data_IF_645981635672
#
_entry.id   IF_645981635672
#
_cell.length_a   1.000
_cell.length_b   1.000
_cell.length_c   1.000
_cell.angle_alpha   90.00
_cell.angle_beta   90.00
_cell.angle_gamma   90.00
#
_symmetry.space_group_name_H-M   'P 1'
#
loop_
_entity.id
_entity.type
_entity.pdbx_description
1 polymer ?
#
# COMPACT_ATOMS: atom_id res chain seq x y z
N UNK A 1 19.52 -8.69 -15.94
CA UNK A 1 18.08 -8.44 -15.63
C UNK A 1 17.65 -7.10 -14.88
N UNK A 2 17.06 -6.34 -16.24
CA UNK A 2 16.49 -5.03 -15.28
C UNK A 2 15.47 -5.40 -14.41
N UNK A 3 15.78 -4.47 -13.13
CA UNK A 3 14.90 -4.26 -12.19
C UNK A 3 13.97 -3.07 -12.41
N UNK A 4 13.01 -2.87 -12.36
CA UNK A 4 12.14 -1.92 -12.13
C UNK A 4 11.47 -2.00 -10.50
N UNK A 5 11.13 -0.34 -10.26
CA UNK A 5 9.84 -1.05 -9.03
C UNK A 5 9.11 -1.30 -8.94
N UNK A 6 8.27 -1.56 -8.53
CA UNK A 6 6.41 -2.04 -9.07
C UNK A 6 5.74 -0.80 -9.83
N UNK A 7 5.56 -1.69 -11.00
CA UNK A 7 5.34 -1.32 -11.75
C UNK A 7 3.72 -0.25 -12.16
N UNK A 8 3.26 -0.71 -11.25
CA UNK A 8 1.63 0.14 -11.30
C UNK A 8 1.51 -0.25 -9.86
N UNK A 9 0.40 0.57 -9.20
CA UNK A 9 -0.20 0.26 -8.25
C UNK A 9 -1.66 -0.21 -8.03
N UNK A 10 -1.80 -1.06 -9.43
CA UNK A 10 -2.90 -1.56 -9.33
C UNK A 10 -2.25 -3.50 -9.27
N UNK A 11 -0.60 -3.84 -9.78
CA UNK A 11 0.00 -4.75 -9.42
C UNK A 11 0.41 -5.18 -8.22
N UNK A 12 0.72 -4.09 -7.67
CA UNK A 12 0.92 -3.89 -6.35
C UNK A 12 -0.73 -4.53 -5.18
N UNK A 13 -1.80 -4.04 -5.67
CA UNK A 13 -3.30 -4.37 -5.24
C UNK A 13 -3.10 -5.64 -5.42
N UNK A 14 -2.82 -6.08 -6.11
CA UNK A 14 -3.25 -7.87 -7.17
C UNK A 14 -2.05 -8.54 -5.89
N UNK A 15 -1.36 -8.27 -6.12
CA UNK A 15 0.32 -8.71 -5.02
C UNK A 15 -0.78 -8.70 -3.68
N UNK A 16 -1.12 -7.86 -3.26
CA UNK A 16 -1.17 -7.73 -1.86
C UNK A 16 -2.76 -8.60 -1.38
N UNK A 17 -3.55 -8.32 -2.41
CA UNK A 17 -4.87 -8.61 -1.81
C UNK A 17 -5.59 -10.02 -2.96
N UNK A 18 -5.16 -10.04 -3.94
CA UNK A 18 -5.52 -11.13 -5.03
C UNK A 18 -7.19 -11.18 -5.61
N UNK A 19 -7.61 -9.89 -5.12
CA UNK A 19 -8.85 -10.27 -5.38
C UNK A 19 -9.34 -9.88 -6.88
N UNK A 20 -10.57 -11.02 -7.28
CA UNK A 20 -11.12 -10.93 -8.69
C UNK A 20 -12.59 -10.80 -8.58
N UNK A 21 -13.02 -10.81 -9.48
CA UNK A 21 -14.37 -10.43 -9.92
C UNK A 21 -15.08 -11.45 -9.55
N UNK A 22 -16.22 -11.96 -8.70
CA UNK A 22 -16.72 -12.82 -8.09
C UNK A 22 -16.47 -13.66 -7.53
N UNK A 23 -15.70 -13.38 -6.76
CA UNK A 23 -14.92 -13.68 -5.14
C UNK A 23 -15.39 -12.96 -4.59
N UNK A 24 -14.80 -13.52 -2.85
CA UNK A 24 -14.83 -12.69 -2.12
C UNK A 24 -13.74 -11.82 -1.88
N UNK A 25 -14.39 -10.48 -1.47
CA UNK A 25 -13.08 -9.27 -1.51
C UNK A 25 -12.46 -9.43 0.12
N UNK A 26 -11.23 -9.24 -0.06
CA UNK A 26 -10.29 -9.24 1.16
C UNK A 26 -9.65 -7.26 0.61
N UNK A 27 -9.93 -7.22 2.61
CA UNK A 27 -9.45 -5.93 3.00
C UNK A 27 -7.88 -6.12 2.96
N UNK A 28 -7.50 -6.89 3.58
CA UNK A 28 -5.89 -7.15 3.69
C UNK A 28 -5.28 -8.42 3.01
N UNK A 29 -4.49 -8.82 3.30
CA UNK A 29 -3.66 -10.20 2.62
C UNK A 29 -4.35 -11.16 3.11
N UNK A 30 -4.45 -11.31 4.58
CA UNK A 30 -5.11 -12.14 5.85
C UNK A 30 -6.64 -11.95 5.53
N UNK A 31 -7.72 -11.16 5.40
CA UNK A 31 -8.95 -11.13 5.21
C UNK A 31 -9.45 -9.97 4.91
N UNK A 32 -10.83 -10.01 5.95
CA UNK A 32 -11.22 -8.56 5.94
C UNK A 32 -11.52 -8.21 7.75
N UNK A 33 -11.18 -8.46 8.38
CA UNK A 33 -10.76 -8.34 9.94
C UNK A 33 -9.56 -7.76 10.26
N UNK A 34 -9.25 -6.48 10.78
CA UNK A 34 -7.44 -5.92 10.64
C UNK A 34 -7.41 -6.98 11.83
N UNK A 35 -6.04 -7.39 11.98
CA UNK A 35 -5.03 -8.06 12.98
C UNK A 35 -3.92 -7.39 13.10
N UNK A 36 -3.51 -6.45 14.44
CA UNK A 36 -2.14 -5.74 14.55
C UNK A 36 -0.69 -6.84 14.57
N UNK A 37 -1.14 -8.18 14.78
CA UNK A 37 -0.25 -9.52 14.67
C UNK A 37 0.34 -9.52 13.26
N UNK A 38 -0.26 -9.13 12.59
CA UNK A 38 0.47 -9.67 11.19
C UNK A 38 1.05 -8.38 10.20
N UNK A 39 1.15 -7.13 11.00
CA UNK A 39 1.78 -6.28 10.02
C UNK A 39 2.49 -5.15 11.47
N UNK A 40 3.25 -4.30 10.85
CA UNK A 40 4.00 -3.12 11.60
C UNK A 40 3.18 -2.02 11.41
N UNK A 41 1.97 -1.67 12.30
CA UNK A 41 1.34 -0.30 12.41
C UNK A 41 1.95 0.63 14.33
N UNK A 42 0.55 1.44 14.30
CA UNK A 42 0.59 1.86 15.20
C UNK A 42 1.33 2.62 15.70
N UNK A 43 2.83 2.31 15.23
CA UNK A 43 4.59 3.33 15.83
C UNK A 43 4.53 2.19 16.44
N UNK A 44 4.48 0.75 16.71
CA UNK A 44 4.57 -0.58 17.75
C UNK A 44 6.51 -0.49 17.65
N UNK A 45 6.92 -0.67 16.46
CA UNK A 45 8.33 -1.06 15.95
C UNK A 45 9.20 -0.03 15.25
N UNK A 46 8.55 1.18 14.58
CA UNK A 46 8.66 1.79 13.67
C UNK A 46 9.89 1.38 12.75
N UNK A 47 9.59 0.45 12.13
CA UNK A 47 10.63 -0.23 10.71
C UNK A 47 11.76 -0.60 11.26
N UNK A 48 11.47 -1.36 12.92
CA UNK A 48 12.83 -2.24 12.72
C UNK A 48 12.67 -3.80 12.84
N UNK A 49 11.46 -4.20 12.32
CA UNK A 49 11.47 -5.53 12.06
C UNK A 49 12.21 -5.84 10.80
N UNK A 50 12.70 -7.65 10.80
CA UNK A 50 13.11 -8.26 9.87
C UNK A 50 12.42 -8.23 8.66
N UNK A 51 12.59 -8.00 7.69
CA UNK A 51 11.96 -8.51 5.44
C UNK A 51 11.03 -9.71 5.78
N UNK A 52 11.33 -10.74 6.98
CA UNK A 52 11.00 -11.88 7.01
C UNK A 52 10.15 -11.97 8.23
N UNK A 53 9.77 -10.82 9.15
CA UNK A 53 8.41 -10.87 9.97
C UNK A 53 7.26 -10.92 9.47
N UNK A 54 6.18 -11.29 9.96
CA UNK A 54 4.95 -10.89 9.82
C UNK A 54 4.34 -12.42 8.85
N UNK A 55 4.64 -13.77 9.07
CA UNK A 55 4.70 -14.84 7.69
C UNK A 55 3.22 -14.57 8.26
N UNK A 56 2.39 -14.54 9.30
CA UNK A 56 0.89 -14.67 9.09
C UNK A 56 0.58 -13.83 8.28
N UNK A 57 0.83 -12.80 8.04
CA UNK A 57 0.09 -11.89 7.16
C UNK A 57 0.87 -11.55 5.72
N UNK A 58 1.29 -12.77 5.00
CA UNK A 58 1.72 -13.02 3.99
C UNK A 58 0.20 -12.76 2.95
N UNK A 59 0.36 -12.35 1.95
CA UNK A 59 -0.70 -12.30 0.58
C UNK A 59 -0.75 -13.85 0.30
N UNK A 60 -1.78 -14.20 -0.43
CA UNK A 60 -1.91 -15.60 -1.14
C UNK A 60 -0.98 -15.97 -2.35
N UNK A 61 0.22 -14.94 -2.76
CA UNK A 61 1.32 -14.95 -3.34
C UNK A 61 2.48 -14.90 -3.11
N UNK A 62 2.49 -14.73 -1.40
CA UNK A 62 3.36 -15.21 -0.69
C UNK A 62 4.35 -13.92 -0.58
N UNK A 63 3.78 -12.85 -0.79
CA UNK A 63 3.88 -11.36 -0.42
C UNK A 63 4.14 -11.05 0.84
N UNK A 64 4.69 -10.97 1.74
CA UNK A 64 5.11 -10.40 2.79
C UNK A 64 4.91 -8.85 3.34
N UNK A 65 4.36 -8.38 4.28
CA UNK A 65 4.47 -6.90 4.35
C UNK A 65 4.14 -5.99 3.47
N UNK A 66 2.68 -6.47 3.29
CA UNK A 66 2.39 -5.56 2.10
C UNK A 66 1.32 -4.65 2.46
N UNK A 67 1.32 -4.85 3.79
CA UNK A 67 0.77 -3.74 4.93
C UNK A 67 1.70 -3.48 6.40
N UNK A 68 1.45 -1.88 6.37
CA UNK A 68 2.90 -1.67 7.20
C UNK A 68 4.31 -1.96 6.93
N UNK A 69 5.00 -1.62 7.87
CA UNK A 69 6.32 -1.49 7.61
C UNK A 69 7.18 -0.17 7.09
N UNK A 70 6.59 -0.10 6.15
CA UNK A 70 6.74 1.10 5.14
C UNK A 70 5.83 1.56 4.20
N UNK A 71 5.48 2.72 3.29
CA UNK A 71 4.99 2.88 2.30
C UNK A 71 5.53 1.99 1.24
N UNK A 72 4.72 1.62 0.14
CA UNK A 72 5.52 1.24 -1.22
C UNK A 72 5.55 2.14 -2.42
N UNK A 73 6.76 3.00 -2.93
CA UNK A 73 6.68 3.55 -4.19
C UNK A 73 5.91 2.75 -5.03
N UNK A 74 5.37 3.18 -6.02
CA UNK A 74 4.65 2.76 -7.40
C UNK A 74 4.95 3.64 -8.43
N UNK A 75 5.20 3.10 -10.09
CA UNK A 75 5.21 3.98 -11.00
C UNK A 75 4.06 4.87 -10.90
N UNK A 76 3.00 4.36 -10.97
CA UNK A 76 1.81 5.26 -10.57
C UNK A 76 1.67 6.55 -10.25
N UNK A 77 1.14 7.58 -11.45
CA UNK A 77 0.80 9.23 -11.25
C UNK A 77 -0.37 8.96 -10.72
N UNK A 78 -0.47 9.85 -9.00
CA UNK A 78 -2.19 9.90 -8.48
C UNK A 78 -2.96 11.00 -9.38
N UNK A 79 -3.77 9.87 -10.08
CA UNK A 79 -5.09 10.01 -10.57
C UNK A 79 -6.15 9.78 -10.10
N UNK A 80 -7.52 10.14 -10.54
CA UNK A 80 -8.77 9.72 -10.10
C UNK A 80 -9.38 8.33 -10.74
N UNK A 81 -9.44 7.47 -10.15
CA UNK A 81 -10.14 5.90 -10.90
C UNK A 81 -11.37 6.59 -11.76
N UNK A 82 -11.66 5.83 -12.69
CA UNK A 82 -13.15 5.78 -13.34
C UNK A 82 -13.97 5.57 -12.14
N UNK A 83 -15.04 7.14 -12.68
CA UNK A 83 -16.10 7.40 -11.42
C UNK A 83 -15.68 7.47 -10.68
N UNK A 84 -14.98 8.28 -9.74
CA UNK A 84 -14.29 9.30 -9.32
C UNK A 84 -14.89 9.90 -8.92
N UNK A 85 -15.85 10.02 -7.57
CA UNK A 85 -16.55 11.46 -7.51
C UNK A 85 -16.20 11.88 -5.75
N UNK A 86 -16.11 13.58 -6.02
CA UNK A 86 -15.29 13.84 -5.08
C UNK A 86 -16.77 13.86 -3.46
N UNK A 87 -15.91 13.78 -2.39
CA UNK A 87 -16.58 13.71 -1.32
C UNK A 87 -16.90 14.66 -0.82
N UNK A 88 -17.34 14.95 1.18
CA UNK A 88 -17.70 15.89 1.64
C UNK A 88 -16.27 16.61 2.01
N UNK A 89 -15.22 16.17 1.56
CA UNK A 89 -13.54 16.79 2.17
C UNK A 89 -13.20 17.45 0.24
N UNK A 90 -13.40 18.14 -0.67
CA UNK A 90 -13.19 18.27 -1.86
C UNK A 90 -11.66 18.72 -2.20
N UNK A 91 -11.26 18.38 -1.17
CA UNK A 91 -9.54 18.69 -1.78
C UNK A 91 -9.01 17.69 -0.98
N UNK A 92 -8.83 16.68 -0.25
CA UNK A 92 -8.87 15.79 0.00
C UNK A 92 -7.70 14.95 -1.01
N UNK A 93 -8.03 14.58 -2.24
CA UNK A 93 -7.66 13.53 -3.64
C UNK A 93 -7.20 14.93 -4.45
N UNK A 94 -7.80 15.74 -4.70
CA UNK A 94 -7.71 16.86 -5.69
C UNK A 94 -6.79 17.34 -6.10
N UNK A 95 -6.11 17.71 -4.82
CA UNK A 95 -4.51 18.78 -4.71
C UNK A 95 -3.61 18.37 -4.80
N UNK A 96 -3.81 16.54 -4.77
CA UNK A 96 -2.80 15.48 -5.02
C UNK A 96 -2.57 15.45 -6.47
N UNK A 97 -3.72 15.15 -7.22
CA UNK A 97 -4.02 14.90 -8.34
C UNK A 97 -2.22 15.32 -10.12
N UNK A 98 -1.63 14.52 -10.70
CA UNK A 98 -1.00 14.89 -11.38
C UNK A 98 0.74 14.77 -10.86
N UNK A 99 0.68 15.56 -9.77
CA UNK A 99 2.19 16.05 -9.35
C UNK A 99 2.97 15.16 -8.69
N UNK A 100 1.90 14.05 -7.43
CA UNK A 100 2.44 13.24 -7.26
C UNK A 100 2.79 11.87 -7.36
N UNK A 101 2.94 11.12 -7.25
CA UNK A 101 3.30 9.43 -7.12
C UNK A 101 2.42 8.86 -6.10
N UNK A 102 2.01 7.19 -6.49
CA UNK A 102 1.18 6.79 -5.53
C UNK A 102 1.89 5.82 -4.84
N UNK A 103 2.02 5.67 -3.76
CA UNK A 103 2.21 4.94 -2.46
C UNK A 103 1.25 3.88 -1.79
N UNK A 104 1.70 2.78 -1.12
CA UNK A 104 0.31 1.91 -1.13
C UNK A 104 1.05 0.82 0.44
N UNK A 105 0.33 0.93 1.25
CA UNK A 105 0.56 -0.29 2.09
C UNK A 105 0.36 0.15 3.38
N UNK A 106 0.77 1.49 3.46
CA UNK A 106 0.99 1.85 5.04
C UNK A 106 2.20 2.25 5.89
N UNK A 107 2.44 2.43 6.70
CA UNK A 107 4.08 2.27 7.08
C UNK A 107 3.54 1.98 8.52
N UNK A 108 5.23 1.52 9.42
CA UNK A 108 4.54 1.15 10.89
C UNK A 108 4.10 2.29 11.58
N UNK A 109 3.94 3.44 10.93
CA UNK A 109 3.34 4.88 11.52
C UNK A 109 2.22 4.98 11.22
N UNK A 110 1.37 4.20 10.81
CA UNK A 110 0.05 4.23 10.28
C UNK A 110 -0.62 3.84 10.81
N UNK A 111 -2.00 4.14 11.46
CA UNK A 111 -2.63 3.86 12.24
C UNK A 111 -3.37 2.35 11.52
N UNK A 112 -4.06 1.34 12.50
CA UNK A 112 -4.23 0.18 12.23
C UNK A 112 -6.38 0.59 11.39
N UNK A 113 -6.80 2.02 12.11
CA UNK A 113 -7.78 1.84 11.80
C UNK A 113 -8.23 3.02 10.26
N UNK A 114 -6.98 2.95 10.00
CA UNK A 114 -6.96 4.16 8.54
C UNK A 114 -6.62 2.80 7.68
N UNK A 115 -6.02 1.86 8.33
CA UNK A 115 -5.37 1.13 7.15
C UNK A 115 -5.80 0.04 5.86
N UNK A 116 -5.94 -0.09 4.93
CA UNK A 116 -6.14 -1.48 4.19
C UNK A 116 -5.40 -1.30 2.89
N UNK A 117 -5.65 -2.52 2.30
CA UNK A 117 -5.20 -2.43 0.83
C UNK A 117 -5.39 -1.90 -0.29
N UNK A 118 -6.42 -0.97 -0.51
CA UNK A 118 -6.74 -0.48 -1.47
C UNK A 118 -6.38 1.36 -0.83
N UNK A 119 -5.60 1.19 0.30
CA UNK A 119 -5.85 2.51 0.31
C UNK A 119 -4.39 3.56 -0.58
N UNK A 120 -4.60 4.35 -1.11
CA UNK A 120 -3.87 5.27 -2.03
C UNK A 120 -2.90 6.45 -0.83
N UNK A 121 -1.76 6.56 -0.87
CA UNK A 121 -1.39 7.60 -0.17
C UNK A 121 -0.48 8.55 -1.21
N UNK A 122 -0.47 9.90 -1.50
CA UNK A 122 0.25 10.68 -2.32
C UNK A 122 1.47 11.52 -2.16
N UNK A 123 2.50 11.20 -2.75
CA UNK A 123 3.52 12.07 -2.45
C UNK A 123 4.60 12.16 -4.04
N UNK A 124 4.84 13.72 -3.70
CA UNK A 124 5.66 14.18 -4.43
C UNK A 124 6.67 12.72 -4.46
N UNK A 125 7.61 13.21 -6.15
CA UNK A 125 8.50 12.06 -5.88
C UNK A 125 9.66 12.21 -5.48
N UNK A 126 10.10 13.34 -4.97
CA UNK A 126 11.42 14.18 -4.40
C UNK A 126 11.64 13.76 -2.85
N UNK A 127 10.19 13.28 -2.19
CA UNK A 127 9.92 13.62 -0.69
C UNK A 127 10.78 12.57 -0.20
N UNK A 128 11.58 12.66 0.80
CA UNK A 128 12.66 11.77 1.56
C UNK A 128 12.36 11.65 3.59
N UNK A 129 11.25 12.54 3.42
CA UNK A 129 11.11 12.79 5.40
C UNK A 129 10.03 11.95 5.66
N UNK A 130 9.94 10.71 4.75
CA UNK A 130 8.36 10.22 5.19
C UNK A 130 8.77 8.16 5.15
N UNK A 131 8.11 7.47 6.00
CA UNK A 131 8.44 6.18 6.23
C UNK A 131 7.68 5.44 4.90
N UNK A 132 8.54 5.66 3.89
CA UNK A 132 8.47 5.00 2.39
C UNK A 132 9.87 4.31 1.89
N UNK A 133 9.43 2.79 1.22
CA UNK A 133 10.48 2.13 0.60
C UNK A 133 9.97 1.90 -0.67
N UNK A 134 10.40 0.85 -1.34
CA UNK A 134 10.04 0.10 -2.19
C UNK A 134 10.25 -1.69 -2.26
N UNK A 135 9.60 -2.40 -3.52
CA UNK A 135 9.57 -3.51 -3.92
C UNK A 135 9.82 -3.51 -5.35
N UNK A 136 10.61 -4.32 -6.11
CA UNK A 136 10.78 -4.70 -7.06
C UNK A 136 10.13 -5.57 -7.66
N UNK A 137 9.75 -5.47 -9.07
CA UNK A 137 9.20 -6.52 -10.02
C UNK A 137 10.11 -6.89 -10.97
N UNK A 138 9.73 -8.12 -11.83
CA UNK A 138 10.05 -8.51 -13.10
C UNK A 138 9.59 -8.52 -13.95
N UNK A 139 9.51 -7.50 -15.29
CA UNK A 139 8.96 -7.19 -16.34
C UNK A 139 8.74 -8.61 -16.79
#
# INVERSE_FOLDING_TARGET
MEFTLAEYEYEWEVAALGNKKGQDFRKFPWGNTMDAGKADLDGTYVAHVPVTAYAGGESIFGCRQMIGTAWEWTSSQYLPYDGFNIDMYPFMSTLQFGYHKVTKGGSCATSSILTRGTYRQAYLPNRTDVFVGFRTCAK
#
